data_IF_534739728132
#
_entry.id   IF_534739728132
#
_cell.length_a   1.000
_cell.length_b   1.000
_cell.length_c   1.000
_cell.angle_alpha   90.00
_cell.angle_beta   90.00
_cell.angle_gamma   90.00
#
_symmetry.space_group_name_H-M   'P 1'
#
loop_
_entity.id
_entity.type
_entity.pdbx_description
1 polymer ?
#
# COMPACT_ATOMS: atom_id res chain seq x y z
N UNK A 1 12.10 5.81 -2.02
CA UNK A 1 12.65 6.42 -0.90
C UNK A 1 12.66 7.41 0.13
N UNK A 2 12.24 8.34 0.17
CA UNK A 2 11.64 9.30 1.50
C UNK A 2 10.88 8.71 2.39
N UNK A 3 9.52 7.86 1.89
CA UNK A 3 8.96 7.32 2.48
C UNK A 3 9.75 6.26 3.93
N UNK A 4 10.18 5.45 3.09
CA UNK A 4 10.75 4.52 3.60
C UNK A 4 11.73 4.39 4.13
N UNK A 5 12.92 5.03 3.89
CA UNK A 5 14.26 5.45 3.79
C UNK A 5 14.24 6.73 5.11
N UNK A 6 13.15 7.97 5.50
CA UNK A 6 13.33 8.95 6.40
C UNK A 6 12.40 9.14 7.04
N UNK A 7 10.61 9.09 6.53
CA UNK A 7 10.06 9.50 7.24
C UNK A 7 9.83 7.77 8.07
N UNK A 8 9.73 6.41 7.68
CA UNK A 8 9.78 5.06 8.48
C UNK A 8 10.86 4.92 9.59
N UNK A 9 11.80 5.83 9.07
CA UNK A 9 13.19 5.57 10.78
C UNK A 9 12.61 6.85 11.34
N UNK A 10 12.03 8.12 10.97
CA UNK A 10 11.17 8.92 12.10
C UNK A 10 10.24 8.73 12.87
N UNK A 11 9.58 7.94 11.98
CA UNK A 11 8.54 7.21 13.05
C UNK A 11 8.89 6.08 13.71
N UNK A 12 9.42 5.11 13.63
CA UNK A 12 11.16 4.07 14.38
C UNK A 12 11.40 5.00 15.76
N UNK A 13 11.86 6.20 15.60
CA UNK A 13 12.30 6.47 16.54
C UNK A 13 11.58 6.90 17.71
N UNK A 14 10.54 7.49 17.07
CA UNK A 14 8.93 7.47 17.77
C UNK A 14 8.85 6.08 18.78
N UNK A 15 8.45 5.49 18.27
CA UNK A 15 8.66 3.86 18.59
C UNK A 15 9.25 3.84 19.65
N UNK A 16 10.64 4.05 19.68
CA UNK A 16 11.94 3.68 20.69
C UNK A 16 11.20 4.63 22.03
N UNK A 17 11.31 5.96 21.67
CA UNK A 17 10.92 6.44 22.46
C UNK A 17 9.99 6.26 23.38
N UNK A 18 8.49 5.97 23.07
CA UNK A 18 7.30 5.31 23.61
C UNK A 18 7.57 3.99 24.65
N UNK A 19 7.74 2.95 23.61
CA UNK A 19 8.66 1.80 24.34
C UNK A 19 9.69 2.37 25.70
N UNK A 20 10.62 2.73 25.44
CA UNK A 20 11.57 3.44 26.83
C UNK A 20 10.46 3.95 27.80
N UNK A 21 9.45 5.03 27.69
CA UNK A 21 8.99 5.73 28.66
C UNK A 21 8.01 3.96 29.23
N UNK A 22 7.21 3.76 28.37
CA UNK A 22 6.36 2.66 28.87
C UNK A 22 7.22 1.77 29.88
N UNK A 23 8.57 1.36 29.33
CA UNK A 23 9.31 0.90 30.06
C UNK A 23 9.86 1.71 31.70
N UNK A 24 9.94 2.20 31.26
CA UNK A 24 10.05 4.02 32.82
C UNK A 24 8.82 3.57 33.45
N UNK A 25 7.45 3.30 33.07
CA UNK A 25 6.52 3.51 33.79
C UNK A 25 6.24 5.24 33.94
N UNK A 26 6.45 5.74 32.78
CA UNK A 26 5.54 7.07 31.74
C UNK A 26 5.15 7.18 31.68
N UNK A 27 3.77 8.34 31.91
CA UNK A 27 4.16 9.41 32.39
C UNK A 27 3.22 8.66 34.08
N UNK A 28 2.91 7.57 33.95
CA UNK A 28 1.96 7.29 35.20
C UNK A 28 2.81 7.61 36.61
N UNK A 29 3.99 7.34 36.83
CA UNK A 29 4.79 7.09 38.08
C UNK A 29 5.18 8.70 38.10
N UNK A 30 5.43 9.59 37.67
CA UNK A 30 5.23 10.80 37.38
C UNK A 30 3.98 11.49 38.06
N UNK A 31 2.95 11.19 37.40
CA UNK A 31 1.40 11.94 37.52
C UNK A 31 1.07 11.04 38.87
N UNK A 32 1.21 10.08 39.07
CA UNK A 32 0.87 9.30 40.74
C UNK A 32 1.37 10.29 41.78
N UNK A 33 2.72 10.94 41.67
CA UNK A 33 3.62 11.58 42.68
C UNK A 33 2.82 12.74 43.16
N UNK A 34 2.57 13.53 42.02
CA UNK A 34 2.82 15.01 41.15
C UNK A 34 0.73 15.22 42.08
N UNK A 35 -0.67 14.34 41.38
CA UNK A 35 -1.39 14.14 42.04
C UNK A 35 -2.08 12.95 42.69
N UNK A 36 -1.72 13.34 43.61
CA UNK A 36 -2.17 12.24 44.61
C UNK A 36 -4.01 11.80 44.60
N UNK A 37 -4.79 12.79 44.47
CA UNK A 37 -6.12 13.10 44.71
C UNK A 37 -6.36 13.55 43.02
N UNK A 38 -7.91 13.23 42.34
CA UNK A 38 -8.48 13.32 41.00
C UNK A 38 -7.27 12.80 40.04
N UNK A 39 -8.14 13.42 38.48
CA UNK A 39 -7.31 12.95 37.07
C UNK A 39 -6.37 13.65 36.95
N UNK A 40 -5.22 13.62 35.73
CA UNK A 40 -4.63 14.15 35.41
C UNK A 40 -4.85 14.73 34.33
N UNK A 41 -4.39 16.15 33.73
CA UNK A 41 -5.00 16.53 33.04
C UNK A 41 -4.84 16.07 31.40
N UNK A 42 -3.42 15.59 31.10
CA UNK A 42 -3.08 14.51 30.20
C UNK A 42 -3.81 13.56 30.02
N UNK A 43 -4.33 12.49 30.93
CA UNK A 43 -5.42 11.53 30.53
C UNK A 43 -6.70 11.85 30.92
N UNK A 44 -7.64 13.02 31.36
CA UNK A 44 -8.79 13.63 31.28
C UNK A 44 -8.67 13.95 29.65
N UNK A 45 -7.80 14.75 28.93
CA UNK A 45 -7.49 15.13 27.46
C UNK A 45 -7.39 13.82 26.59
N UNK A 46 -6.98 12.62 27.06
CA UNK A 46 -6.75 11.38 26.33
C UNK A 46 -8.37 10.94 26.30
N UNK A 47 -8.88 10.85 27.37
CA UNK A 47 -10.27 10.07 27.69
C UNK A 47 -10.85 11.19 26.71
N UNK A 48 -11.09 12.11 26.88
CA UNK A 48 -12.02 13.22 25.69
C UNK A 48 -11.47 13.44 24.40
N UNK A 49 -10.32 13.18 23.75
CA UNK A 49 -10.23 12.59 22.34
C UNK A 49 -10.90 11.35 21.91
N UNK A 50 -10.68 10.30 23.00
CA UNK A 50 -10.97 9.19 23.25
C UNK A 50 -12.69 8.97 23.04
N UNK A 51 -13.09 10.03 23.26
CA UNK A 51 -14.86 10.04 23.28
C UNK A 51 -15.39 10.95 22.21
N UNK A 52 -14.97 11.69 22.37
CA UNK A 52 -15.29 12.54 20.61
C UNK A 52 -14.81 12.07 19.46
N UNK A 53 -14.08 10.95 19.51
CA UNK A 53 -13.97 10.23 18.49
C UNK A 53 -14.66 8.89 18.45
N UNK A 54 -15.44 8.96 19.58
CA UNK A 54 -16.46 7.61 19.26
C UNK A 54 -15.17 6.26 18.97
N UNK A 55 -14.39 6.39 19.66
CA UNK A 55 -12.90 5.38 19.05
C UNK A 55 -13.07 4.30 18.82
N UNK A 56 -13.84 3.31 20.03
CA UNK A 56 -14.21 1.63 20.20
C UNK A 56 -15.26 1.62 19.07
N UNK A 57 -16.14 2.18 18.72
CA UNK A 57 -16.84 1.85 18.09
C UNK A 57 -16.39 1.96 16.24
N UNK A 58 -15.99 3.37 16.26
CA UNK A 58 -15.01 3.80 15.06
C UNK A 58 -14.30 2.35 14.51
N UNK A 59 -13.26 1.92 15.29
CA UNK A 59 -12.21 1.05 15.08
C UNK A 59 -13.40 -0.28 14.68
N UNK A 60 -14.58 -0.63 15.66
CA UNK A 60 -15.08 -1.86 15.29
C UNK A 60 -15.81 -1.40 13.73
N UNK A 61 -16.37 -0.40 13.38
CA UNK A 61 -16.69 -0.35 11.89
C UNK A 61 -15.41 -0.45 11.06
N UNK A 62 -13.98 -0.06 11.43
CA UNK A 62 -13.22 -0.05 10.29
C UNK A 62 -12.79 -1.23 9.93
N UNK A 63 -12.88 -2.41 11.16
CA UNK A 63 -12.63 -3.65 10.83
C UNK A 63 -14.11 -4.29 9.72
N UNK A 64 -14.55 -3.86 10.25
CA UNK A 64 -16.21 -4.40 9.46
C UNK A 64 -15.76 -3.84 7.79
N UNK A 65 -15.26 -2.58 7.94
CA UNK A 65 -15.20 -2.21 6.19
C UNK A 65 -14.23 -3.29 5.86
N UNK A 66 -13.21 -3.13 6.04
CA UNK A 66 -11.66 -3.98 5.89
C UNK A 66 -12.03 -5.34 5.31
N UNK A 67 -12.97 -6.30 6.39
CA UNK A 67 -13.45 -7.35 6.31
C UNK A 67 -14.47 -7.57 4.74
N UNK A 68 -15.29 -6.46 4.87
CA UNK A 68 -16.07 -6.26 3.36
C UNK A 68 -14.98 -5.95 2.34
N UNK A 69 -14.25 -5.07 2.36
CA UNK A 69 -13.03 -4.74 1.06
C UNK A 69 -12.60 -6.39 0.74
N UNK A 70 -11.75 -7.11 1.70
CA UNK A 70 -11.44 -7.81 1.82
C UNK A 70 -12.48 -9.65 0.76
N UNK A 71 -12.96 -9.47 1.32
CA UNK A 71 -14.32 -10.34 0.68
C UNK A 71 -14.90 -9.87 -0.77
N UNK A 72 -15.15 -8.08 -0.98
CA UNK A 72 -15.04 -8.19 -2.38
C UNK A 72 -13.78 -8.45 -3.23
N UNK A 73 -12.34 -8.07 -2.92
CA UNK A 73 -11.66 -8.71 -3.57
C UNK A 73 -11.10 -9.95 -3.72
N UNK A 74 -11.50 -10.94 -2.61
CA UNK A 74 -11.82 -12.16 -2.57
C UNK A 74 -12.75 -12.28 -3.62
N UNK A 75 -13.66 -12.27 -3.96
CA UNK A 75 -14.16 -12.61 -4.76
C UNK A 75 -14.48 -12.46 -5.73
N UNK A 76 -14.02 -11.56 -6.28
CA UNK A 76 -13.24 -10.89 -7.77
C UNK A 76 -11.94 -11.82 -8.17
N UNK A 77 -11.38 -11.93 -7.61
CA UNK A 77 -10.15 -12.80 -7.96
C UNK A 77 -10.53 -14.30 -8.06
N UNK A 78 -11.32 -15.40 -7.26
CA UNK A 78 -11.56 -16.33 -7.31
C UNK A 78 -12.65 -16.45 -8.90
N UNK A 79 -13.47 -15.35 -8.89
CA UNK A 79 -13.68 -15.57 -10.32
C UNK A 79 -13.10 -15.51 -11.34
N UNK A 80 -11.58 -14.90 -11.13
CA UNK A 80 -10.73 -14.64 -12.31
C UNK A 80 -10.01 -16.51 -12.38
N UNK A 81 -9.95 -16.83 -10.87
CA UNK A 81 -9.44 -17.95 -10.85
C UNK A 81 -10.40 -19.29 -11.66
N UNK A 82 -12.21 -18.99 -11.49
CA UNK A 82 -12.81 -19.82 -12.10
C UNK A 82 -12.74 -19.61 -13.55
N UNK A 83 -12.91 -18.92 -13.93
CA UNK A 83 -12.65 -18.56 -15.65
C UNK A 83 -11.28 -19.29 -16.44
N UNK A 84 -10.27 -19.21 -15.58
CA UNK A 84 -9.05 -19.82 -15.96
C UNK A 84 -9.29 -21.48 -16.00
N UNK A 85 -10.01 -21.85 -14.65
CA UNK A 85 -9.99 -23.09 -14.63
C UNK A 85 -11.25 -23.95 -15.76
N UNK A 86 -12.21 -23.22 -16.00
CA UNK A 86 -13.09 -23.30 -16.64
C UNK A 86 -12.54 -23.51 -18.27
N UNK A 87 -11.65 -22.34 -18.93
CA UNK A 87 -10.70 -22.50 -20.39
C UNK A 87 -10.01 -23.68 -19.88
N UNK A 88 -9.62 -24.15 -19.10
CA UNK A 88 -8.54 -25.11 -18.80
C UNK A 88 -9.52 -26.96 -19.29
N UNK A 89 -10.15 -26.73 -18.69
CA UNK A 89 -11.49 -28.11 -18.56
C UNK A 89 -12.16 -27.89 -19.66
N UNK A 90 -12.19 -26.68 -20.64
CA UNK A 90 -12.82 -26.91 -22.37
C UNK A 90 -11.57 -27.10 -23.21
N UNK A 91 -10.86 -26.86 -22.75
CA UNK A 91 -9.26 -27.08 -24.12
C UNK A 91 -9.15 -28.60 -23.88
N UNK A 92 -8.87 -29.22 -22.31
CA UNK A 92 -8.89 -30.75 -22.17
C UNK A 92 -10.12 -31.58 -23.00
N UNK A 93 -11.50 -30.84 -22.52
CA UNK A 93 -12.50 -31.62 -23.39
C UNK A 93 -12.64 -31.34 -24.83
N UNK A 94 -11.96 -30.62 -25.34
CA UNK A 94 -12.21 -30.41 -27.11
C UNK A 94 -10.65 -31.36 -27.84
N UNK A 95 -9.69 -31.29 -26.55
CA UNK A 95 -8.57 -32.30 -26.97
C UNK A 95 -8.99 -33.58 -27.27
N UNK A 96 -9.88 -34.32 -25.88
CA UNK A 96 -10.22 -35.73 -25.87
C UNK A 96 -11.16 -35.42 -26.94
N UNK A 97 -12.54 -35.10 -27.71
CA UNK A 97 -13.07 -34.81 -28.50
C UNK A 97 -12.74 -35.05 -29.88
N UNK A 98 -11.34 -34.45 -30.37
CA UNK A 98 -10.66 -34.05 -31.49
C UNK A 98 -9.68 -35.20 -31.95
N UNK A 99 -8.55 -35.56 -30.51
CA UNK A 99 -7.46 -35.68 -30.43
C UNK A 99 -6.52 -34.65 -30.64
N UNK A 100 -5.47 -35.00 -30.51
CA UNK A 100 -4.24 -33.85 -30.39
C UNK A 100 -3.66 -33.69 -31.78
N UNK A 101 -3.76 -34.57 -32.42
CA UNK A 101 -3.13 -34.21 -34.04
C UNK A 101 -4.30 -33.22 -35.11
N UNK A 102 -5.19 -33.20 -34.69
CA UNK A 102 -6.01 -32.12 -35.47
C UNK A 102 -6.52 -30.75 -34.59
N UNK A 103 -6.56 -30.92 -33.09
CA UNK A 103 -6.68 -30.15 -32.02
C UNK A 103 -4.94 -29.63 -32.05
N UNK A 104 -4.49 -28.35 -32.68
CA UNK A 104 -3.04 -28.46 -32.85
C UNK A 104 -3.14 -26.53 -32.58
N UNK A 105 -3.66 -26.51 -31.19
CA UNK A 105 -3.53 -25.10 -30.65
C UNK A 105 -2.78 -25.94 -29.36
N UNK A 106 -1.68 -24.72 -28.71
CA UNK A 106 -1.21 -24.45 -27.56
C UNK A 106 -2.28 -24.69 -26.19
N UNK A 107 -1.77 -25.54 -25.79
CA UNK A 107 -2.51 -26.37 -24.56
C UNK A 107 -2.84 -24.73 -22.97
N UNK A 108 -3.88 -25.08 -22.97
CA UNK A 108 -4.11 -23.82 -21.72
C UNK A 108 -3.27 -23.71 -20.98
N UNK A 109 -2.32 -24.73 -20.62
CA UNK A 109 -1.07 -24.69 -19.19
C UNK A 109 0.04 -24.11 -19.77
N UNK A 110 0.69 -24.46 -21.03
CA UNK A 110 1.62 -24.07 -22.08
C UNK A 110 1.12 -22.56 -22.80
N UNK A 111 0.59 -22.30 -23.31
CA UNK A 111 -0.15 -21.24 -23.06
C UNK A 111 0.91 -19.70 -22.95
N UNK A 112 1.79 -19.23 -23.18
CA UNK A 112 2.50 -18.43 -22.53
C UNK A 112 1.51 -16.90 -21.94
N UNK A 113 0.70 -16.89 -21.98
CA UNK A 113 -0.64 -15.74 -21.63
C UNK A 113 -1.14 -16.67 -20.62
N UNK A 114 -1.56 -17.54 -20.98
CA UNK A 114 -1.68 -18.20 -19.62
C UNK A 114 -1.42 -18.56 -18.38
N UNK A 115 0.24 -18.85 -18.75
CA UNK A 115 1.22 -18.83 -17.89
C UNK A 115 1.49 -18.00 -17.05
N UNK A 116 1.73 -16.47 -17.99
CA UNK A 116 1.41 -15.11 -17.16
C UNK A 116 0.46 -15.29 -16.25
N UNK A 117 -0.98 -15.00 -16.48
CA UNK A 117 -1.66 -15.10 -15.73
C UNK A 117 -1.90 -15.94 -14.89
N UNK A 118 -1.50 -17.18 -14.65
CA UNK A 118 -1.60 -17.88 -13.47
C UNK A 118 -0.01 -17.81 -12.49
N UNK A 119 0.99 -17.07 -13.09
CA UNK A 119 2.14 -16.20 -12.02
C UNK A 119 1.51 -15.41 -11.45
N UNK A 120 0.91 -14.50 -12.34
CA UNK A 120 0.11 -13.26 -11.38
C UNK A 120 -0.96 -13.77 -10.22
N UNK A 121 -1.98 -14.86 -10.20
CA UNK A 121 -2.73 -15.53 -9.41
C UNK A 121 -1.75 -16.04 -8.31
N UNK A 122 -0.56 -16.71 -8.14
CA UNK A 122 0.24 -16.93 -7.45
C UNK A 122 0.96 -15.96 -6.78
N UNK A 123 1.11 -14.76 -7.10
CA UNK A 123 1.43 -13.40 -6.30
C UNK A 123 0.16 -13.17 -5.56
N UNK A 124 -0.68 -12.97 -6.48
CA UNK A 124 -2.18 -12.07 -5.47
C UNK A 124 -2.84 -13.05 -4.52
N UNK A 125 -2.13 -14.14 -4.25
CA UNK A 125 -2.36 -15.75 -2.95
C UNK A 125 -1.64 -15.16 -2.21
N UNK A 126 -0.38 -14.87 -2.35
CA UNK A 126 0.64 -14.45 -1.61
C UNK A 126 0.21 -13.25 -0.91
N UNK A 127 -0.49 -12.16 -1.51
CA UNK A 127 -0.71 -10.71 -0.62
C UNK A 127 -1.83 -11.01 -0.11
N UNK A 128 -2.68 -12.25 -0.55
CA UNK A 128 -4.22 -12.03 0.44
C UNK A 128 -3.80 -12.68 1.35
N UNK A 129 -2.88 -13.36 2.01
CA UNK A 129 -2.20 -14.94 2.83
C UNK A 129 -1.37 -13.71 3.92
N UNK A 130 -0.45 -13.23 3.20
CA UNK A 130 0.32 -12.06 4.17
C UNK A 130 -0.61 -11.25 4.78
N UNK A 131 -1.39 -10.05 3.85
CA UNK A 131 -2.31 -9.55 4.27
C UNK A 131 -3.48 -9.79 5.88
N UNK A 132 -4.10 -11.23 5.39
CA UNK A 132 -4.72 -11.85 6.50
C UNK A 132 -3.95 -12.05 8.02
N UNK A 133 -3.08 -12.60 7.64
CA UNK A 133 -1.96 -12.67 8.86
C UNK A 133 -1.88 -11.42 9.50
N UNK A 134 -1.31 -10.40 9.00
CA UNK A 134 -0.84 -8.81 9.56
C UNK A 134 -2.23 -7.98 10.08
N UNK A 135 -3.53 -8.27 9.27
CA UNK A 135 -4.85 -8.26 10.09
C UNK A 135 -4.98 -8.45 11.41
N UNK A 136 -5.11 -10.00 11.65
CA UNK A 136 -4.91 -10.74 12.74
C UNK A 136 -4.10 -10.09 13.91
N UNK A 137 -3.25 -9.85 13.78
CA UNK A 137 -2.12 -9.20 13.88
C UNK A 137 -2.84 -7.65 15.30
N UNK A 138 -3.31 -6.88 14.06
CA UNK A 138 -4.00 -5.53 14.80
C UNK A 138 -5.04 -5.47 15.10
N UNK A 139 -5.55 -6.82 15.01
CA UNK A 139 -7.13 -7.32 15.38
C UNK A 139 -6.54 -7.45 17.54
N UNK A 140 -5.63 -8.92 17.45
CA UNK A 140 -5.08 -8.69 18.32
C UNK A 140 -4.69 -7.96 19.17
N UNK A 141 -3.85 -6.67 18.69
CA UNK A 141 -3.58 -5.72 19.31
C UNK A 141 -4.58 -4.87 19.82
N UNK A 142 -5.72 -4.41 18.93
CA UNK A 142 -7.16 -3.96 19.54
C UNK A 142 -7.31 -4.80 20.98
N UNK A 143 -7.64 -6.24 20.50
CA UNK A 143 -8.47 -6.85 21.59
C UNK A 143 -7.76 -6.95 22.77
N UNK A 144 -6.47 -6.42 23.02
CA UNK A 144 -5.57 -6.29 24.17
C UNK A 144 -5.65 -5.14 25.38
N UNK A 145 -6.39 -3.94 24.26
CA UNK A 145 -6.57 -2.73 24.98
C UNK A 145 -7.86 -2.47 24.79
N UNK A 146 -9.15 -3.18 24.37
CA UNK A 146 -10.67 -2.92 24.64
C UNK A 146 -10.94 -2.60 25.30
N UNK A 147 -10.94 -3.01 26.26
CA UNK A 147 -11.58 -3.09 27.80
C UNK A 147 -11.18 -1.72 28.61
N UNK A 148 -9.99 -1.46 28.01
CA UNK A 148 -8.76 -0.50 28.86
C UNK A 148 -9.48 0.94 28.16
N UNK A 149 -10.19 1.23 26.54
CA UNK A 149 -10.28 2.10 26.56
C UNK A 149 -12.30 2.26 26.25
N UNK A 150 -12.64 1.33 26.93
CA UNK A 150 -14.04 1.18 27.08
C UNK A 150 -14.21 1.61 28.36
N UNK A 151 -13.16 2.17 29.22
CA UNK A 151 -12.84 2.80 31.01
C UNK A 151 -12.34 4.19 30.21
N UNK A 152 -11.57 4.65 29.57
CA UNK A 152 -11.24 6.17 28.82
C UNK A 152 -12.42 6.26 28.22
N UNK A 153 -13.53 5.81 27.53
CA UNK A 153 -14.75 5.96 26.84
C UNK A 153 -15.64 6.35 27.89
N UNK A 154 -15.91 5.88 28.82
CA UNK A 154 -16.76 6.11 29.94
C UNK A 154 -16.16 7.38 30.60
N UNK A 155 -17.58 7.63 31.56
CA UNK A 155 -17.20 9.00 32.37
C UNK A 155 -16.70 9.15 32.94
N UNK A 156 -16.05 10.08 33.44
CA UNK A 156 -15.36 10.39 34.32
C UNK A 156 -15.29 9.58 35.93
N UNK A 157 -16.09 9.24 36.42
CA UNK A 157 -16.63 8.45 37.37
C UNK A 157 -15.99 7.55 37.38
N UNK A 158 -15.93 6.70 36.11
CA UNK A 158 -15.42 5.77 36.18
C UNK A 158 -14.01 5.65 36.31
N UNK A 159 -13.36 6.36 35.53
CA UNK A 159 -12.12 6.66 35.45
C UNK A 159 -11.28 7.00 36.69
N UNK A 160 -12.01 7.93 37.44
CA UNK A 160 -11.86 8.21 39.15
C UNK A 160 -12.08 6.45 39.87
N UNK A 161 -13.04 5.47 39.31
CA UNK A 161 -12.79 4.32 40.06
C UNK A 161 -11.94 3.55 39.26
N UNK A 162 -11.48 3.44 38.18
CA UNK A 162 -10.26 2.50 38.17
C UNK A 162 -8.87 3.24 38.50
N UNK A 163 -8.87 4.30 38.86
CA UNK A 163 -7.44 5.24 39.35
C UNK A 163 -7.30 5.01 40.94
N UNK A 164 -6.82 4.27 41.52
CA UNK A 164 -7.19 4.47 43.01
C UNK A 164 -6.62 5.74 43.36
N UNK A 165 -7.31 6.34 44.66
CA UNK A 165 -6.91 7.80 45.10
C UNK A 165 -5.23 7.37 46.01
N UNK A 166 -4.05 7.93 46.08
CA UNK A 166 -3.05 8.24 46.86
C UNK A 166 -3.39 8.54 48.18
N UNK A 167 -2.78 8.01 49.28
CA UNK A 167 -2.99 9.02 50.36
C UNK A 167 -1.74 9.80 50.00
N UNK A 168 -1.97 10.55 50.85
CA UNK A 168 -0.87 11.86 50.62
C UNK A 168 0.00 11.88 51.47
N UNK A 169 1.09 11.16 51.03
CA UNK A 169 2.78 11.18 51.99
C UNK A 169 3.18 12.37 51.69
N UNK A 170 3.51 13.13 52.95
CA UNK A 170 3.96 14.48 52.81
C UNK A 170 5.61 14.37 52.25
N UNK A 171 5.97 14.98 51.38
CA UNK A 171 6.47 14.71 49.98
C UNK A 171 8.28 15.25 50.56
N UNK A 172 9.37 15.10 51.03
CA UNK A 172 10.32 15.20 51.13
C UNK A 172 11.23 16.52 50.05
N UNK A 173 11.67 17.39 50.59
CA UNK A 173 12.13 18.33 49.49
C UNK A 173 13.18 17.56 48.22
N UNK A 174 13.66 16.86 49.06
CA UNK A 174 14.47 16.15 47.83
C UNK A 174 13.45 15.11 46.60
N UNK A 175 12.32 14.40 46.84
CA UNK A 175 11.42 14.08 45.98
C UNK A 175 10.81 14.95 45.31
N UNK A 176 10.69 16.06 45.95
CA UNK A 176 10.02 17.40 45.29
C UNK A 176 10.86 17.60 43.73
N UNK A 177 12.30 17.92 44.60
CA UNK A 177 13.61 18.08 43.48
C UNK A 177 13.30 17.43 42.57
N UNK A 178 13.55 15.79 42.55
CA UNK A 178 13.81 14.46 41.68
C UNK A 178 12.29 14.70 40.64
N UNK A 179 11.04 14.76 40.98
CA UNK A 179 10.04 15.01 40.54
C UNK A 179 10.09 16.23 39.76
N UNK A 180 10.60 17.47 39.84
CA UNK A 180 10.70 18.54 38.99
C UNK A 180 11.51 18.35 37.61
N UNK A 181 12.73 17.93 38.10
CA UNK A 181 13.61 17.16 36.95
C UNK A 181 13.49 16.19 35.52
N UNK A 182 12.91 15.09 36.21
CA UNK A 182 11.71 14.03 35.89
C UNK A 182 10.66 15.11 34.71
N UNK A 183 9.88 15.53 35.55
CA UNK A 183 8.43 16.39 34.86
C UNK A 183 9.51 17.17 33.64
N UNK A 184 10.79 18.16 33.81
CA UNK A 184 11.25 18.75 32.89
C UNK A 184 12.15 17.99 31.52
N UNK A 185 12.36 17.01 32.14
CA UNK A 185 12.95 15.66 31.27
C UNK A 185 12.14 15.16 30.50
N UNK A 186 10.97 15.03 30.94
CA UNK A 186 9.59 14.83 29.75
C UNK A 186 8.80 15.46 29.60
N UNK A 187 9.04 16.62 29.70
CA UNK A 187 8.57 17.98 28.78
C UNK A 187 9.43 18.26 27.66
N UNK A 188 10.93 17.97 27.31
CA UNK A 188 11.35 18.32 26.75
C UNK A 188 11.34 16.73 25.53
N UNK A 189 10.98 15.40 25.74
CA UNK A 189 10.67 14.41 25.14
C UNK A 189 9.50 14.76 24.30
N UNK A 190 8.31 15.27 25.17
CA UNK A 190 7.22 15.93 24.41
C UNK A 190 7.22 16.86 22.90
N UNK A 191 8.10 17.98 23.38
CA UNK A 191 8.98 18.94 22.20
C UNK A 191 9.56 18.11 20.95
N UNK A 192 9.68 17.18 22.02
CA UNK A 192 10.80 16.42 20.41
C UNK A 192 9.88 16.19 19.84
N UNK A 193 8.49 14.54 20.36
CA UNK A 193 7.48 13.96 19.43
C UNK A 193 6.75 15.13 18.66
N UNK A 194 6.30 16.35 19.47
CA UNK A 194 5.83 17.44 18.72
C UNK A 194 6.63 17.99 17.40
N UNK A 195 7.44 18.58 17.29
CA UNK A 195 8.33 18.92 16.16
C UNK A 195 8.99 17.86 15.14
N UNK A 196 9.42 16.53 15.62
CA UNK A 196 9.40 15.53 14.52
C UNK A 196 7.83 14.83 14.29
N UNK A 197 6.66 15.23 14.48
CA UNK A 197 5.54 15.22 14.01
C UNK A 197 5.16 16.39 12.93
N UNK A 198 5.82 17.36 13.01
CA UNK A 198 5.56 18.25 12.13
C UNK A 198 6.28 18.27 11.36
N UNK A 199 7.60 17.66 11.51
CA UNK A 199 8.70 17.45 10.15
C UNK A 199 8.44 16.41 9.93
N UNK A 200 7.36 15.32 9.56
CA UNK A 200 7.16 14.13 8.89
C UNK A 200 5.81 14.51 8.07
N UNK A 201 4.87 15.53 8.70
CA UNK A 201 3.73 16.05 7.61
C UNK A 201 4.34 16.91 6.79
N UNK A 202 5.66 17.64 7.03
CA UNK A 202 6.16 18.81 6.04
C UNK A 202 6.68 17.94 5.39
N UNK A 203 7.68 16.42 5.34
CA UNK A 203 7.97 15.96 4.47
C UNK A 203 7.02 14.97 3.60
N UNK A 204 6.03 14.87 3.91
CA UNK A 204 4.87 13.68 3.83
C UNK A 204 4.67 15.30 2.29
N UNK A 205 4.34 16.16 2.87
CA UNK A 205 3.76 17.34 1.66
C UNK A 205 4.80 17.87 0.64
N UNK A 206 5.59 17.92 1.26
CA UNK A 206 7.13 18.33 0.05
C UNK A 206 7.01 17.25 -0.99
N UNK A 207 7.19 15.66 -0.69
CA UNK A 207 7.11 14.39 -1.28
C UNK A 207 6.01 14.38 -2.44
N UNK A 208 5.02 14.79 -1.63
CA UNK A 208 3.48 15.26 -2.64
C UNK A 208 3.82 15.76 -3.67
N UNK A 209 4.20 17.06 -3.57
CA UNK A 209 4.68 18.30 -4.21
C UNK A 209 6.18 17.83 -5.20
N UNK A 210 7.15 17.24 -5.14
CA UNK A 210 8.02 16.94 -5.86
C UNK A 210 7.68 15.85 -7.20
N UNK A 211 7.41 16.73 -8.32
CA UNK A 211 7.06 16.40 -9.43
C UNK A 211 8.34 16.47 -10.14
N UNK A 212 9.14 15.66 -10.56
CA UNK A 212 10.51 15.14 -11.25
C UNK A 212 10.01 15.28 -13.06
N UNK A 213 8.75 15.74 -13.56
CA UNK A 213 8.73 15.33 -14.68
C UNK A 213 8.75 16.35 -15.94
N UNK A 214 8.79 17.79 -15.52
CA UNK A 214 9.16 19.16 -16.11
C UNK A 214 10.56 19.31 -15.71
N UNK A 215 11.67 18.60 -14.58
CA UNK A 215 12.97 19.10 -14.81
C UNK A 215 13.23 17.94 -15.42
N UNK A 216 12.94 16.51 -15.68
CA UNK A 216 13.28 15.58 -16.80
C UNK A 216 13.46 16.22 -17.82
N UNK A 217 11.91 16.90 -18.28
CA UNK A 217 11.72 17.36 -19.80
C UNK A 217 13.19 18.49 -20.48
N UNK A 218 13.12 19.52 -19.72
CA UNK A 218 14.21 20.52 -19.74
C UNK A 218 15.11 19.76 -19.76
N UNK A 219 15.62 18.81 -18.88
CA UNK A 219 17.23 18.25 -19.38
C UNK A 219 17.48 17.29 -20.77
N UNK A 220 16.15 16.14 -20.70
CA UNK A 220 15.97 15.90 -21.85
C UNK A 220 15.65 16.96 -23.16
N UNK A 221 15.56 18.22 -22.92
CA UNK A 221 15.76 19.00 -24.48
C UNK A 221 17.29 19.85 -24.22
N UNK A 222 17.59 20.06 -23.32
CA UNK A 222 19.22 19.64 -22.67
C UNK A 222 19.99 18.57 -23.81
N UNK A 223 20.10 17.74 -23.45
CA UNK A 223 20.57 16.66 -23.82
C UNK A 223 20.31 16.42 -25.13
N UNK A 224 19.07 16.50 -25.85
CA UNK A 224 19.15 16.75 -27.26
C UNK A 224 19.50 17.76 -28.36
N UNK A 225 19.71 18.93 -27.58
CA UNK A 225 20.75 20.01 -28.04
C UNK A 225 21.73 19.16 -27.83
N UNK A 226 22.71 19.09 -26.45
CA UNK A 226 23.97 19.17 -26.34
C UNK A 226 24.58 17.33 -27.30
N UNK A 227 23.60 16.46 -27.92
CA UNK A 227 23.87 15.53 -28.47
C UNK A 227 22.81 14.98 -29.34
N UNK A 228 22.78 16.02 -30.65
CA UNK A 228 21.55 16.17 -31.52
C UNK A 228 21.63 14.90 -32.16
N UNK A 229 22.80 13.71 -32.29
CA UNK A 229 22.57 12.25 -33.12
C UNK A 229 22.83 11.14 -32.11
N UNK A 230 22.79 11.53 -30.39
CA UNK A 230 22.85 10.44 -29.81
C UNK A 230 21.26 9.92 -29.29
N UNK A 231 21.46 8.92 -29.75
CA UNK A 231 19.86 8.15 -28.67
C UNK A 231 19.98 8.21 -27.14
N UNK A 232 19.27 9.18 -26.46
CA UNK A 232 19.13 9.62 -25.15
C UNK A 232 18.91 8.11 -24.41
N UNK A 233 19.46 7.54 -23.76
CA UNK A 233 19.78 7.00 -22.94
C UNK A 233 19.20 6.87 -21.42
N UNK A 234 18.74 6.29 -20.57
CA UNK A 234 18.94 6.74 -19.06
C UNK A 234 20.07 6.94 -18.48
N UNK A 235 21.35 6.12 -18.53
CA UNK A 235 22.40 6.66 -18.22
C UNK A 235 23.43 8.41 -18.55
N UNK A 236 22.35 8.94 -19.44
CA UNK A 236 22.51 10.35 -19.02
C UNK A 236 22.02 11.08 -18.47
N UNK A 237 20.95 10.77 -17.74
CA UNK A 237 20.21 11.42 -16.43
C UNK A 237 20.84 11.58 -15.50
N UNK A 238 21.94 9.95 -15.36
CA UNK A 238 22.27 10.20 -13.85
C UNK A 238 22.85 10.95 -12.97
N UNK A 239 23.70 11.93 -13.34
CA UNK A 239 24.60 13.60 -12.98
C UNK A 239 23.30 14.33 -12.47
N UNK A 240 22.09 14.67 -13.04
CA UNK A 240 21.19 15.12 -12.95
C UNK A 240 20.09 14.27 -11.97
N UNK A 241 19.78 13.13 -11.74
CA UNK A 241 19.12 12.41 -10.57
C UNK A 241 19.87 12.32 -9.78
N UNK A 242 21.06 12.43 -9.44
CA UNK A 242 22.30 12.90 -8.71
C UNK A 242 22.39 14.03 -8.09
N UNK A 243 22.69 14.70 -8.68
CA UNK A 243 22.56 16.27 -8.13
C UNK A 243 21.58 16.80 -7.66
N UNK A 244 20.02 16.58 -8.21
CA UNK A 244 18.59 16.58 -7.66
C UNK A 244 18.53 15.64 -6.57
N UNK A 245 18.71 14.50 -6.38
CA UNK A 245 18.90 13.55 -4.93
C UNK A 245 19.52 14.45 -4.03
N UNK A 246 20.65 15.03 -4.25
CA UNK A 246 21.91 15.65 -3.12
C UNK A 246 20.94 16.70 -2.62
N UNK A 247 20.79 17.53 -3.65
CA UNK A 247 20.22 19.06 -2.94
C UNK A 247 18.77 18.64 -2.34
N UNK A 248 17.93 17.81 -2.62
CA UNK A 248 16.64 17.09 -1.86
C UNK A 248 16.48 16.44 -0.76
N UNK A 249 17.52 15.86 -0.61
CA UNK A 249 17.63 14.47 0.39
C UNK A 249 18.63 14.59 1.21
N UNK A 250 19.60 15.00 0.95
CA UNK A 250 21.19 14.94 1.93
C UNK A 250 21.23 15.96 2.72
N UNK A 251 20.14 17.03 2.55
CA UNK A 251 19.89 17.60 3.82
C UNK A 251 19.21 17.24 5.14
N UNK A 252 17.64 16.14 4.39
CA UNK A 252 17.06 15.84 5.26
C UNK A 252 17.69 14.20 5.64
N UNK A 253 18.27 13.64 5.51
CA UNK A 253 19.59 12.75 5.95
C UNK A 253 20.35 13.04 7.26
N UNK A 254 21.19 14.10 6.96
CA UNK A 254 22.01 15.01 7.70
C UNK A 254 21.02 15.61 9.09
N UNK A 255 19.90 15.72 8.77
CA UNK A 255 18.41 16.80 9.62
C UNK A 255 17.78 14.65 10.24
N UNK A 256 17.86 14.05 10.09
CA UNK A 256 17.75 12.26 10.55
C UNK A 256 18.90 12.52 11.81
N UNK A 257 20.02 11.85 11.21
CA UNK A 257 21.21 11.74 11.91
C UNK A 257 21.11 12.62 13.04
N UNK A 258 21.04 13.74 13.13
CA UNK A 258 21.06 15.06 13.96
C UNK A 258 19.97 14.85 14.93
N UNK A 259 18.56 14.38 14.52
CA UNK A 259 17.56 13.85 15.12
C UNK A 259 17.54 12.74 15.94
N UNK A 260 18.03 11.77 15.58
CA UNK A 260 18.56 10.39 16.23
C UNK A 260 19.70 11.09 17.21
N UNK A 261 20.63 11.59 17.36
CA UNK A 261 21.55 12.04 18.14
C UNK A 261 20.82 13.07 19.34
N UNK A 262 20.07 14.03 19.09
CA UNK A 262 19.05 14.38 20.11
C UNK A 262 18.15 14.06 20.75
N UNK A 263 17.71 12.41 20.15
CA UNK A 263 16.93 11.31 20.73
C UNK A 263 17.42 11.19 22.21
N UNK A 264 18.75 10.67 21.79
CA UNK A 264 20.26 9.93 22.48
C UNK A 264 19.94 10.73 23.56
N UNK A 265 20.77 11.56 23.45
CA UNK A 265 20.62 12.73 24.46
C UNK A 265 19.36 13.15 25.07
N UNK A 266 18.41 13.40 25.29
CA UNK A 266 17.09 13.75 25.54
C UNK A 266 16.39 12.33 26.77
N UNK A 267 16.86 11.06 25.44
CA UNK A 267 16.65 9.69 26.68
C UNK A 267 17.35 9.83 27.53
N UNK A 268 18.60 9.83 27.45
CA UNK A 268 20.15 9.65 28.36
C UNK A 268 19.17 10.83 30.01
N UNK A 269 18.65 11.92 29.19
CA UNK A 269 18.67 12.80 30.13
C UNK A 269 17.45 12.09 31.36
N UNK A 270 16.54 11.82 30.43
CA UNK A 270 15.13 11.16 31.33
C UNK A 270 15.42 9.76 32.01
N UNK A 271 16.21 8.74 31.34
CA UNK A 271 16.73 7.81 32.46
C UNK A 271 17.48 8.24 33.57
N UNK A 272 18.31 9.24 33.11
CA UNK A 272 19.10 9.65 34.82
C UNK A 272 17.94 10.29 35.72
N UNK A 273 16.97 11.27 35.07
CA UNK A 273 16.07 11.59 36.25
C UNK A 273 15.05 10.46 36.65
N UNK A 274 15.14 9.77 35.59
CA UNK A 274 13.48 8.43 36.30
C UNK A 274 14.42 7.78 37.36
N UNK A 275 16.16 7.26 37.37
CA UNK A 275 17.10 6.90 38.53
C UNK A 275 16.55 7.39 39.61
N UNK A 276 17.12 8.58 39.37
CA UNK A 276 17.08 9.68 40.68
C UNK A 276 15.84 10.01 41.18
N UNK A 277 14.76 9.82 40.69
CA UNK A 277 13.54 9.56 41.21
C UNK A 277 12.61 8.64 41.96
N UNK A 278 13.30 7.54 40.75
CA UNK A 278 12.61 6.07 41.78
C UNK A 278 14.19 5.88 42.77
N UNK A 279 14.56 6.36 43.05
CA UNK A 279 15.53 5.96 44.37
C UNK A 279 15.15 6.65 45.31
N UNK A 280 14.69 7.91 44.91
CA UNK A 280 13.86 9.06 46.37
C UNK A 280 12.20 8.38 46.51
N UNK A 281 11.74 7.58 45.33
CA UNK A 281 10.44 6.73 45.68
C UNK A 281 10.62 5.56 46.52
N UNK A 282 11.43 4.64 46.26
CA UNK A 282 12.15 3.92 47.13
C UNK A 282 11.93 4.21 48.48
N UNK A 283 12.73 5.63 49.04
CA UNK A 283 12.47 5.60 50.08
C UNK A 283 11.26 5.84 50.83
N UNK A 284 10.09 6.20 50.19
CA UNK A 284 8.89 6.88 50.54
C UNK A 284 7.84 6.37 50.17
N UNK A 285 8.10 4.71 49.60
CA UNK A 285 7.06 4.28 48.97
C UNK A 285 5.52 3.68 49.92
N UNK A 286 4.73 4.09 49.46
CA UNK A 286 3.02 3.64 49.70
C UNK A 286 2.42 2.87 48.97
N UNK A 287 2.02 1.61 49.07
CA UNK A 287 1.19 0.49 48.66
C UNK A 287 0.24 1.00 47.68
N UNK A 288 -0.46 2.29 48.17
CA UNK A 288 -1.46 2.58 47.24
C UNK A 288 -0.66 3.44 45.87
N UNK A 289 0.27 3.85 46.02
CA UNK A 289 1.28 5.15 45.01
C UNK A 289 1.55 3.83 43.51
N UNK A 290 1.89 2.85 44.05
CA UNK A 290 2.18 1.65 42.97
C UNK A 290 0.98 1.59 42.02
N UNK A 291 -0.10 1.02 42.98
CA UNK A 291 -1.71 0.63 42.24
C UNK A 291 -1.98 1.33 41.71
N UNK A 292 -2.05 3.05 41.90
CA UNK A 292 -2.49 4.44 41.13
C UNK A 292 -1.76 4.27 39.80
N UNK A 293 -0.09 4.20 39.93
CA UNK A 293 0.36 4.39 38.91
C UNK A 293 0.47 3.42 37.82
N UNK A 294 0.48 2.11 38.16
CA UNK A 294 -0.11 1.05 37.64
C UNK A 294 -1.14 1.39 36.63
N UNK A 295 -2.28 1.81 37.16
CA UNK A 295 -3.78 2.21 36.31
C UNK A 295 -3.58 3.34 35.83
N UNK A 296 -2.50 4.25 35.72
CA UNK A 296 -2.55 5.45 34.94
C UNK A 296 -1.66 5.06 33.63
N UNK A 297 -0.74 4.22 33.89
CA UNK A 297 0.40 3.39 33.01
C UNK A 297 -0.51 2.83 32.05
N UNK A 298 -1.57 2.07 32.48
CA UNK A 298 -2.54 1.29 31.34
C UNK A 298 -3.43 2.16 30.85
N UNK A 299 -3.79 3.21 31.09
CA UNK A 299 -4.96 3.73 30.44
C UNK A 299 -4.21 5.16 29.36
N UNK A 300 -2.98 5.72 29.86
CA UNK A 300 -1.93 6.33 28.82
C UNK A 300 -1.27 5.07 27.43
N UNK A 301 -0.77 3.94 28.08
CA UNK A 301 -0.92 2.82 27.29
C UNK A 301 -1.68 2.16 25.82
N UNK A 302 -3.03 2.33 26.61
CA UNK A 302 -4.24 1.87 25.90
C UNK A 302 -4.43 3.59 24.87
N UNK A 303 -4.27 4.67 25.32
CA UNK A 303 -4.88 5.48 24.26
C UNK A 303 -3.55 5.33 23.19
N UNK A 304 -2.19 5.76 23.05
CA UNK A 304 -0.77 4.97 22.07
C UNK A 304 -1.23 3.84 21.57
N UNK A 305 -2.02 2.97 22.01
CA UNK A 305 -1.49 1.66 21.50
C UNK A 305 -2.92 1.99 20.51
N UNK A 306 -3.82 2.36 20.61
CA UNK A 306 -5.20 2.67 19.91
C UNK A 306 -5.08 3.54 18.86
N UNK A 307 -3.76 4.51 19.17
CA UNK A 307 -3.37 5.96 17.50
C UNK A 307 -2.71 4.52 17.08
N UNK A 308 -1.65 3.78 17.29
CA UNK A 308 -1.05 2.75 16.50
C UNK A 308 -2.40 2.04 15.63
N UNK A 309 -3.62 1.47 16.19
CA UNK A 309 -4.45 0.86 15.78
C UNK A 309 -5.15 1.27 14.67
N UNK A 310 -4.85 2.91 14.97
CA UNK A 310 -6.05 3.44 13.99
C UNK A 310 -5.07 3.60 12.81
N UNK A 311 -3.87 3.92 12.54
CA UNK A 311 -3.20 3.81 11.76
C UNK A 311 -2.65 2.67 10.65
N UNK A 312 -2.33 1.57 11.39
CA UNK A 312 -2.69 0.31 10.67
C UNK A 312 -3.89 0.24 10.02
N UNK A 313 -5.12 1.02 10.64
CA UNK A 313 -6.26 0.47 10.17
C UNK A 313 -6.65 1.34 8.62
N UNK A 314 -6.36 2.11 8.67
CA UNK A 314 -5.88 3.42 7.66
C UNK A 314 -4.85 2.65 6.85
N UNK A 315 -3.93 2.17 7.04
CA UNK A 315 -2.92 1.05 5.90
C UNK A 315 -3.88 0.16 5.30
N UNK A 316 -4.42 -0.53 6.11
CA UNK A 316 -4.64 -1.95 5.74
C UNK A 316 -6.16 -1.46 4.62
N UNK A 317 -6.79 -0.39 5.34
CA UNK A 317 -8.03 0.12 4.31
C UNK A 317 -7.25 0.62 2.79
N UNK A 318 -6.33 1.32 2.76
CA UNK A 318 -5.56 2.08 1.56
C UNK A 318 -5.30 0.31 0.59
N UNK A 319 -4.66 -0.24 1.37
CA UNK A 319 -3.65 -1.76 0.38
C UNK A 319 -5.11 -2.78 0.06
N UNK A 320 -6.27 -2.59 0.62
CA UNK A 320 -7.11 -3.10 -0.18
C UNK A 320 -8.06 -2.70 -1.13
N UNK A 321 -8.08 -1.15 -1.39
CA UNK A 321 -8.23 -0.60 -2.48
C UNK A 321 -7.08 -0.62 -3.18
N UNK A 322 -6.04 -0.79 -3.09
CA UNK A 322 -5.45 -0.80 -4.26
C UNK A 322 -5.22 -2.31 -4.76
N UNK A 323 -5.66 -3.52 -3.36
CA UNK A 323 -5.33 -4.75 -4.10
C UNK A 323 -7.00 -4.98 -5.11
N UNK A 324 -7.85 -4.20 -4.74
CA UNK A 324 -9.25 -4.37 -5.58
C UNK A 324 -8.84 -4.25 -7.37
N UNK A 325 -7.65 -3.20 -7.64
CA UNK A 325 -7.34 -2.46 -8.91
C UNK A 325 -6.89 -3.44 -9.61
N UNK A 326 -6.27 -4.19 -8.82
CA UNK A 326 -4.92 -5.20 -8.97
C UNK A 326 -5.76 -6.85 -8.75
N UNK A 327 -6.70 -7.33 -8.47
CA UNK A 327 -7.68 -8.59 -8.94
C UNK A 327 -8.64 -7.74 -9.55
N UNK A 328 -9.40 -6.99 -9.84
CA UNK A 328 -10.41 -6.26 -10.86
C UNK A 328 -9.77 -6.39 -12.64
N UNK A 329 -8.56 -5.06 -12.78
CA UNK A 329 -7.92 -4.80 -13.81
C UNK A 329 -6.73 -5.92 -13.79
N UNK A 330 -5.96 -5.83 -12.77
CA UNK A 330 -4.82 -6.39 -13.46
C UNK A 330 -4.89 -8.18 -13.31
N UNK A 331 -5.87 -8.54 -13.15
CA UNK A 331 -6.48 -9.98 -12.94
C UNK A 331 -8.04 -10.70 -13.94
N UNK A 332 -8.59 -10.54 -13.31
CA UNK A 332 -10.14 -10.55 -13.65
C UNK A 332 -9.95 -10.44 -15.13
N UNK A 333 -10.19 -9.17 -14.97
CA UNK A 333 -10.37 -8.70 -16.45
C UNK A 333 -9.51 -9.12 -17.91
N UNK A 334 -8.22 -9.30 -17.49
CA UNK A 334 -7.41 -10.25 -18.14
C UNK A 334 -7.36 -11.09 -18.75
N UNK A 335 -7.66 -11.92 -17.33
CA UNK A 335 -8.19 -13.17 -17.79
C UNK A 335 -9.46 -13.59 -18.50
N UNK A 336 -10.39 -12.76 -18.51
CA UNK A 336 -11.79 -13.04 -19.16
C UNK A 336 -11.58 -12.47 -20.68
N UNK A 337 -10.53 -11.66 -21.08
CA UNK A 337 -10.44 -11.44 -22.34
C UNK A 337 -9.72 -12.49 -22.90
N UNK A 338 -8.65 -12.51 -21.95
CA UNK A 338 -7.62 -13.86 -22.66
C UNK A 338 -8.77 -15.42 -23.14
N UNK A 339 -9.67 -15.87 -21.91
CA UNK A 339 -10.54 -16.62 -22.42
C UNK A 339 -11.30 -16.11 -23.55
N UNK A 340 -12.03 -15.35 -23.84
CA UNK A 340 -12.81 -15.09 -24.88
C UNK A 340 -11.78 -15.26 -26.18
N UNK A 341 -10.55 -14.52 -25.89
CA UNK A 341 -10.04 -14.93 -27.46
C UNK A 341 -9.57 -16.76 -27.55
N UNK A 342 -9.02 -17.49 -26.46
CA UNK A 342 -9.06 -18.72 -26.61
C UNK A 342 -10.20 -19.59 -27.12
N UNK A 343 -11.85 -19.03 -26.46
CA UNK A 343 -13.04 -19.48 -27.30
C UNK A 343 -13.11 -19.44 -28.63
N UNK A 344 -12.55 -18.40 -28.94
CA UNK A 344 -12.97 -17.76 -30.28
C UNK A 344 -11.87 -18.40 -31.33
N UNK A 345 -10.70 -18.71 -30.84
CA UNK A 345 -9.87 -19.73 -31.13
C UNK A 345 -10.37 -21.06 -31.45
N UNK A 346 -10.76 -21.24 -30.43
CA UNK A 346 -11.59 -23.08 -30.72
C UNK A 346 -12.46 -22.72 -31.57
N UNK A 347 -13.72 -22.10 -31.53
CA UNK A 347 -14.69 -21.93 -32.52
C UNK A 347 -14.30 -22.33 -34.12
N UNK A 348 -13.29 -21.16 -34.15
CA UNK A 348 -12.77 -20.85 -35.60
C UNK A 348 -12.15 -22.60 -35.88
N UNK A 349 -11.20 -23.37 -35.09
CA UNK A 349 -10.78 -24.63 -35.10
C UNK A 349 -12.12 -25.85 -35.46
N UNK A 350 -13.25 -25.57 -34.29
CA UNK A 350 -14.11 -26.72 -34.77
C UNK A 350 -14.72 -26.28 -35.91
N UNK A 351 -14.69 -25.06 -36.77
CA UNK A 351 -15.50 -24.94 -37.77
C UNK A 351 -14.77 -25.40 -38.91
N UNK A 352 -13.35 -25.28 -38.97
CA UNK A 352 -12.56 -25.70 -39.62
C UNK A 352 -12.43 -26.78 -39.92
N UNK A 353 -12.61 -28.22 -38.81
CA UNK A 353 -12.40 -29.41 -38.80
C UNK A 353 -13.81 -30.07 -39.60
N UNK A 354 -14.88 -29.16 -39.22
CA UNK A 354 -16.60 -29.52 -39.34
C UNK A 354 -16.70 -29.20 -40.99
N UNK A 355 -15.57 -28.35 -41.89
CA UNK A 355 -15.74 -28.47 -43.09
C UNK A 355 -15.27 -29.52 -43.92
N UNK A 356 -16.34 -29.66 -45.04
CA UNK A 356 -16.34 -31.34 -45.91
C UNK A 356 -15.13 -30.61 -46.33
N UNK A 357 -14.18 -32.10 -46.55
CA UNK A 357 -13.04 -31.87 -47.19
C UNK A 357 -13.03 -31.58 -48.71
N UNK A 358 -12.93 -31.12 -49.82
CA UNK A 358 -12.40 -30.75 -50.68
C UNK A 358 -12.05 -31.50 -51.95
N UNK A 359 -11.97 -32.65 -51.29
CA UNK A 359 -10.91 -33.77 -51.73
C UNK A 359 -12.27 -34.53 -52.49
N UNK A 360 -12.97 -34.16 -52.59
CA UNK A 360 -14.46 -35.12 -53.42
C UNK A 360 -14.82 -34.26 -54.29
N UNK A 361 -14.94 -33.61 -54.97
CA UNK A 361 -14.98 -33.09 -55.98
C UNK A 361 -14.46 -32.77 -57.31
N UNK A 362 -14.53 -34.91 -57.46
CA UNK A 362 -14.41 -35.25 -58.94
C UNK A 362 -15.26 -34.94 -59.73
N UNK A 363 -14.44 -33.72 -60.56
CA UNK A 363 -14.90 -33.02 -61.62
C UNK A 363 -14.97 -34.60 -63.03
N UNK A 364 -16.02 -35.52 -63.57
CA UNK A 364 -16.06 -36.09 -64.38
C UNK A 364 -15.95 -35.75 -65.53
N UNK A 365 -14.95 -35.17 -66.03
CA UNK A 365 -15.17 -34.21 -67.62
C UNK A 365 -14.98 -35.46 -68.32
N UNK A 366 -15.62 -36.40 -69.07
CA UNK A 366 -15.76 -36.84 -70.11
C UNK A 366 -14.76 -36.43 -71.23
N UNK A 367 -13.58 -37.23 -71.75
CA UNK A 367 -12.99 -37.04 -72.61
C UNK A 367 -13.63 -37.76 -74.34
N UNK A 368 -14.12 -36.21 -74.93
CA UNK A 368 -14.32 -37.22 -76.38
C UNK A 368 -13.57 -36.46 -77.54
N UNK A 369 -12.98 -37.38 -78.04
CA UNK A 369 -11.41 -37.28 -79.07
C UNK A 369 -12.12 -36.94 -80.51
N UNK A 370 -11.56 -35.43 -81.31
CA UNK A 370 -11.35 -35.43 -82.34
C UNK A 370 -12.04 -34.45 -83.21
N UNK A 371 -11.85 -34.49 -84.57
CA UNK A 371 -10.59 -33.31 -84.83
C UNK A 371 -10.50 -31.56 -85.93
N UNK A 372 -9.19 -31.36 -85.82
CA UNK A 372 -9.12 -30.32 -86.80
C UNK A 372 -9.49 -29.43 -87.69
N UNK A 373 -9.45 -28.30 -87.61
CA UNK A 373 -9.72 -27.13 -88.91
C UNK A 373 -9.06 -26.10 -88.70
N UNK A 374 -8.05 -25.93 -89.67
CA UNK A 374 -6.82 -24.53 -89.53
C UNK A 374 -7.69 -23.88 -90.43
N UNK A 375 -7.50 -22.43 -90.00
CA UNK A 375 -7.05 -21.04 -91.22
C UNK A 375 -6.89 -19.98 -90.71
N UNK A 376 -6.47 -19.27 -91.14
CA UNK A 376 -5.38 -18.50 -91.69
C UNK A 376 -5.86 -16.76 -91.09
N UNK A 377 -4.69 -16.08 -90.84
CA UNK A 377 -4.39 -14.51 -90.98
C UNK A 377 -4.94 -13.28 -89.98
N UNK A 378 -3.72 -13.07 -89.55
CA UNK A 378 -3.14 -11.27 -90.29
C UNK A 378 -4.19 -10.01 -89.53
N UNK A 379 -3.44 -9.12 -89.09
CA UNK A 379 -3.59 -7.83 -88.03
C UNK A 379 -4.21 -7.26 -86.83
N UNK A 380 -3.79 -6.19 -86.43
CA UNK A 380 -2.59 -5.49 -86.72
C UNK A 380 -2.71 -4.19 -84.85
N UNK A 381 -1.37 -3.76 -84.46
CA UNK A 381 -1.45 -2.40 -83.56
C UNK A 381 -2.03 -1.72 -82.98
N UNK A 382 -2.03 -2.16 -81.16
CA UNK A 382 -1.80 -1.20 -80.11
C UNK A 382 -2.27 0.49 -80.34
N UNK A 383 -2.22 1.40 -79.16
CA UNK A 383 -2.58 1.08 -77.74
C UNK A 383 -3.01 2.19 -76.97
N UNK A 384 -3.90 2.35 -76.27
CA UNK A 384 -3.84 3.54 -75.11
C UNK A 384 -3.98 3.55 -73.67
N UNK A 385 -3.18 4.01 -73.03
CA UNK A 385 -2.25 4.13 -71.56
C UNK A 385 -3.82 5.74 -71.07
N UNK A 386 -4.17 4.92 -69.57
CA UNK A 386 -4.79 5.46 -68.83
C UNK A 386 -4.49 5.70 -67.55
N UNK A 387 -3.50 6.62 -66.37
CA UNK A 387 -3.25 6.79 -64.78
C UNK A 387 -4.33 6.49 -64.22
N UNK A 388 -3.99 6.25 -62.74
CA UNK A 388 -4.37 6.41 -61.77
C UNK A 388 -4.92 7.88 -60.91
N UNK A 389 -5.56 7.75 -59.45
CA UNK A 389 -5.65 9.04 -59.09
C UNK A 389 -5.12 8.66 -57.29
N UNK A 390 -4.60 9.24 -56.74
CA UNK A 390 -4.44 9.32 -55.61
C UNK A 390 -5.31 10.01 -54.23
N UNK A 391 -5.27 9.13 -53.11
CA UNK A 391 -5.62 9.79 -51.89
C UNK A 391 -5.56 11.40 -51.38
N UNK A 392 -6.32 11.73 -50.71
CA UNK A 392 -6.13 12.93 -49.83
C UNK A 392 -6.16 13.04 -48.70
N UNK A 393 -5.94 13.66 -47.52
CA UNK A 393 -5.71 13.72 -45.88
C UNK A 393 -6.43 14.75 -45.45
N UNK A 394 -7.14 14.53 -44.13
CA UNK A 394 -8.07 15.37 -43.83
C UNK A 394 -7.44 16.86 -42.75
N UNK A 395 -8.13 18.31 -43.56
CA UNK A 395 -7.50 18.90 -42.14
C UNK A 395 -8.21 19.39 -41.21
N UNK A 396 -7.75 20.00 -39.69
CA UNK A 396 -8.67 20.16 -38.78
C UNK A 396 -9.15 21.54 -38.44
N UNK A 397 -10.07 22.18 -37.91
CA UNK A 397 -10.38 23.41 -37.63
C UNK A 397 -10.30 23.34 -35.83
N UNK A 398 -10.15 24.67 -36.07
CA UNK A 398 -10.43 25.45 -34.42
C UNK A 398 -11.42 26.31 -34.57
N UNK A 399 -12.08 26.70 -33.81
CA UNK A 399 -13.02 27.90 -33.29
C UNK A 399 -12.38 29.71 -33.12
N UNK A 400 -13.33 30.02 -33.85
CA UNK A 400 -12.77 31.40 -33.24
C UNK A 400 -14.01 32.48 -31.55
N UNK A 401 -13.33 32.70 -30.89
CA UNK A 401 -13.78 33.40 -29.65
C UNK A 401 -14.60 34.35 -29.98
N UNK A 402 -15.70 34.79 -29.34
CA UNK A 402 -16.36 36.16 -29.23
C UNK A 402 -17.03 36.03 -27.82
#
# INVERSE_FOLDING_TARGET
MVNQSIIQKLESLTEEIHNLLASLGLPGSLQAMEKPIGLPHSLVQHAEDIRQADAVQRVHRSFADIDKLRSADTAIFDEGKESLLAEEEEDQRLRRKYGTDRWARADSVNDPKGAELRTVAAEIEGYIASSTSSDQIVREKFAAIERVLNVLAGPDRVLMEFVPASRRTDSSEAVRSAVGKLRSAYSDVLRLESRRRKKVETLRENVKRDDIKPDILKECARLERTYPTATIVPAHFEDFFDNRLDKLYEPEMEGLAKEDEEQEKVLGVIERANREFESQKRLHSDRGTKEREEALQKLDNAYFKYKEVVNNLEVARKFYNDLNKIVSQGFRDRVKNWVAERHLEARQLEEELNMPSLGHLSIHQQAQQRPQQADDSYYASQPVVTPAPRQSAPRQSNPPQS
#
